data_IF_663828754978
#
_entry.id   IF_663828754978
#
_cell.length_a   1.000
_cell.length_b   1.000
_cell.length_c   1.000
_cell.angle_alpha   90.00
_cell.angle_beta   90.00
_cell.angle_gamma   90.00
#
_symmetry.space_group_name_H-M   'P 1'
#
loop_
_entity.id
_entity.type
_entity.pdbx_description
1 polymer ?
#
# COMPACT_ATOMS: atom_id res chain seq x y z
N UNK A 1 11.41 21.53 -49.51
CA UNK A 1 11.64 23.05 -48.79
C UNK A 1 12.28 23.35 -47.65
N UNK A 2 14.26 22.92 -48.48
CA UNK A 2 15.24 23.97 -48.06
C UNK A 2 15.31 24.36 -47.12
N UNK A 3 16.00 24.39 -46.33
CA UNK A 3 17.55 24.91 -46.23
C UNK A 3 18.53 24.43 -45.28
N UNK A 4 19.60 24.00 -44.99
CA UNK A 4 20.90 24.41 -45.31
C UNK A 4 21.21 25.78 -44.55
N UNK A 5 22.23 25.99 -43.08
CA UNK A 5 23.30 26.24 -44.10
C UNK A 5 24.08 26.02 -42.70
N UNK A 6 25.49 25.56 -42.27
CA UNK A 6 26.90 26.36 -42.29
C UNK A 6 27.35 26.85 -40.98
N UNK A 7 28.24 25.65 -40.76
CA UNK A 7 29.88 25.88 -39.61
C UNK A 7 30.51 27.34 -39.84
N UNK A 8 31.39 27.69 -39.51
CA UNK A 8 32.81 27.73 -39.68
C UNK A 8 33.77 27.29 -38.80
N UNK A 9 34.64 26.31 -38.32
CA UNK A 9 35.98 26.84 -39.06
C UNK A 9 37.19 26.54 -38.30
N UNK A 10 38.17 25.68 -38.32
CA UNK A 10 38.95 25.28 -37.59
C UNK A 10 40.27 26.61 -37.61
N UNK A 11 40.93 27.11 -37.06
CA UNK A 11 42.23 27.91 -37.14
C UNK A 11 43.10 26.99 -36.38
N UNK A 12 44.15 26.85 -36.83
CA UNK A 12 45.37 26.09 -36.33
C UNK A 12 46.45 27.47 -36.06
N UNK A 13 46.98 26.87 -34.79
CA UNK A 13 48.13 27.35 -34.64
C UNK A 13 49.09 26.70 -34.18
N UNK A 14 50.32 27.40 -35.96
CA UNK A 14 51.82 26.69 -35.88
C UNK A 14 52.83 27.28 -34.60
N UNK A 15 53.20 26.57 -34.06
CA UNK A 15 54.29 26.63 -32.87
C UNK A 15 55.27 26.63 -33.50
N UNK A 16 56.62 27.16 -33.88
CA UNK A 16 58.13 27.37 -34.06
C UNK A 16 59.12 27.24 -33.33
N UNK A 17 59.75 26.23 -33.16
CA UNK A 17 60.96 26.33 -31.91
C UNK A 17 62.03 27.64 -32.73
N UNK A 18 62.15 27.58 -31.64
CA UNK A 18 63.61 28.17 -31.92
C UNK A 18 64.28 28.05 -30.55
N UNK A 19 65.31 27.52 -30.94
CA UNK A 19 66.52 27.10 -29.91
C UNK A 19 67.34 28.40 -29.33
N UNK A 20 67.65 28.47 -28.29
CA UNK A 20 69.03 29.14 -28.10
C UNK A 20 70.16 28.19 -26.99
N UNK A 21 71.00 27.97 -27.73
CA UNK A 21 72.15 27.50 -27.10
C UNK A 21 73.20 28.44 -26.33
N UNK A 22 73.55 28.28 -24.98
CA UNK A 22 73.99 29.15 -24.34
C UNK A 22 75.16 27.89 -23.81
N UNK A 23 76.34 28.64 -24.38
CA UNK A 23 77.64 27.75 -23.84
C UNK A 23 77.78 27.71 -21.91
N UNK A 24 78.36 26.54 -21.92
CA UNK A 24 79.01 26.09 -20.16
C UNK A 24 80.35 26.31 -20.63
N UNK A 25 80.88 27.54 -19.56
CA UNK A 25 81.82 27.85 -18.92
C UNK A 25 82.46 26.14 -18.21
N UNK A 26 83.79 26.10 -18.77
CA UNK A 26 84.43 24.84 -17.75
C UNK A 26 84.84 25.70 -16.51
N UNK A 27 84.63 24.95 -15.23
CA UNK A 27 85.17 25.38 -13.83
C UNK A 27 85.62 24.53 -13.54
N UNK A 28 86.79 24.22 -12.70
CA UNK A 28 87.55 23.66 -12.25
C UNK A 28 87.27 22.18 -11.45
N UNK A 29 87.69 20.99 -11.11
CA UNK A 29 86.60 20.16 -10.15
C UNK A 29 86.85 20.29 -8.54
N UNK A 30 85.69 20.37 -8.21
CA UNK A 30 85.52 21.01 -6.68
C UNK A 30 85.75 18.93 -6.10
N UNK A 31 86.73 19.46 -5.13
CA UNK A 31 87.00 18.19 -4.09
C UNK A 31 85.58 17.55 -3.44
N UNK A 32 85.46 16.72 -3.43
CA UNK A 32 84.25 15.74 -2.42
C UNK A 32 84.27 16.20 -1.15
N UNK A 33 83.49 17.11 -1.00
CA UNK A 33 83.10 17.58 0.75
C UNK A 33 82.63 16.62 1.46
N UNK A 34 83.37 16.07 2.65
CA UNK A 34 83.45 14.98 3.22
C UNK A 34 81.74 14.60 4.16
N UNK A 35 80.75 14.13 3.29
CA UNK A 35 79.44 14.18 4.07
C UNK A 35 79.60 13.91 5.28
N UNK A 36 79.56 14.72 6.24
CA UNK A 36 79.55 14.57 8.32
C UNK A 36 77.83 14.15 8.13
N UNK A 37 79.04 12.83 8.57
CA UNK A 37 77.52 11.94 9.21
C UNK A 37 76.91 13.15 10.47
N UNK A 38 76.35 13.73 10.62
CA UNK A 38 75.60 14.40 11.90
C UNK A 38 74.62 13.04 12.41
N UNK A 39 75.13 12.58 13.41
CA UNK A 39 74.88 10.94 14.60
C UNK A 39 73.53 12.12 14.69
N UNK A 40 72.58 11.75 14.45
CA UNK A 40 71.14 12.28 15.12
C UNK A 40 71.50 11.97 16.87
N UNK A 41 71.13 12.99 17.28
CA UNK A 41 70.20 13.00 18.56
C UNK A 41 69.79 11.80 19.16
N UNK A 42 70.04 11.19 20.21
CA UNK A 42 68.54 10.37 20.62
C UNK A 42 67.13 10.39 20.48
N UNK A 43 66.58 12.20 20.98
CA UNK A 43 65.55 12.53 20.51
C UNK A 43 65.08 13.05 19.28
N UNK A 44 65.97 12.64 18.51
CA UNK A 44 66.04 12.95 16.48
C UNK A 44 65.64 11.77 16.45
N UNK A 45 66.11 10.28 17.24
CA UNK A 45 65.85 9.21 16.85
C UNK A 45 64.61 8.43 16.93
N UNK A 46 63.82 9.09 18.26
CA UNK A 46 62.95 9.13 19.28
C UNK A 46 61.80 9.94 17.85
N UNK A 47 62.12 10.69 17.63
CA UNK A 47 61.08 11.23 16.77
C UNK A 47 60.89 10.67 15.29
N UNK A 48 61.87 10.37 14.80
CA UNK A 48 61.64 9.34 13.78
C UNK A 48 61.09 8.39 13.52
N UNK A 49 61.32 7.53 15.03
CA UNK A 49 60.57 5.94 14.98
C UNK A 49 58.88 6.35 15.63
N UNK A 50 58.72 7.43 16.24
CA UNK A 50 57.36 8.10 16.66
C UNK A 50 56.68 8.39 14.84
N UNK A 51 57.23 9.26 14.51
CA UNK A 51 56.63 9.35 13.27
C UNK A 51 56.22 8.17 11.69
N UNK A 52 57.50 7.32 11.97
CA UNK A 52 57.31 6.03 11.80
C UNK A 52 56.16 5.28 12.05
N UNK A 53 55.90 5.43 13.49
CA UNK A 53 55.17 4.17 14.13
C UNK A 53 52.94 4.89 13.54
N UNK A 54 53.44 6.62 13.31
CA UNK A 54 52.74 7.03 12.91
C UNK A 54 51.74 6.58 11.64
N UNK A 55 52.91 6.57 10.72
CA UNK A 55 52.82 6.59 9.19
C UNK A 55 52.62 4.94 8.94
N UNK A 56 53.35 3.72 9.92
CA UNK A 56 52.54 2.58 9.82
C UNK A 56 51.26 2.50 10.27
N UNK A 57 50.57 2.92 11.65
CA UNK A 57 49.33 3.06 11.50
C UNK A 57 48.27 3.41 10.32
N UNK A 58 48.60 4.76 9.98
CA UNK A 58 47.81 5.32 9.19
C UNK A 58 47.61 4.30 7.44
N UNK A 59 49.22 3.56 7.25
CA UNK A 59 48.66 2.44 6.23
C UNK A 59 48.17 1.08 6.40
N UNK A 60 48.24 1.46 7.47
CA UNK A 60 47.54 -0.11 7.84
C UNK A 60 46.05 -0.06 7.82
N UNK A 61 45.84 0.97 8.62
CA UNK A 61 44.05 1.92 8.70
C UNK A 61 43.67 1.78 7.48
N UNK A 62 44.19 2.93 6.50
CA UNK A 62 44.21 2.72 4.72
C UNK A 62 43.85 1.50 4.07
N UNK A 63 45.23 0.93 4.06
CA UNK A 63 44.78 -0.53 3.90
C UNK A 63 43.96 -1.49 3.65
N UNK A 64 43.01 -1.57 5.30
CA UNK A 64 42.16 -1.76 6.35
C UNK A 64 41.06 -1.92 5.69
N UNK A 65 40.79 -0.21 5.36
CA UNK A 65 39.61 0.52 4.78
C UNK A 65 39.37 -0.13 3.41
N UNK A 66 40.58 -0.07 2.51
CA UNK A 66 40.23 -0.62 1.30
C UNK A 66 39.91 -1.96 1.17
N UNK A 67 40.77 -3.34 1.95
CA UNK A 67 40.16 -4.26 1.96
C UNK A 67 38.41 -4.36 2.05
N UNK A 68 38.28 -3.22 3.26
CA UNK A 68 36.57 -3.91 3.48
C UNK A 68 35.96 -2.89 2.81
N UNK A 69 36.42 -2.54 1.72
CA UNK A 69 34.99 -1.50 0.94
C UNK A 69 35.48 -2.79 -0.52
N UNK A 70 36.13 -3.44 -0.57
CA UNK A 70 36.51 -4.27 -1.86
C UNK A 70 35.03 -5.01 -2.49
N UNK A 71 34.31 -5.54 -1.41
CA UNK A 71 33.15 -5.82 -1.49
C UNK A 71 32.11 -5.23 -1.51
N UNK A 72 32.10 -4.11 -0.79
CA UNK A 72 30.89 -3.37 -0.19
C UNK A 72 30.54 -1.83 -1.68
N UNK A 73 30.15 -2.79 -2.44
CA UNK A 73 29.59 -2.10 -3.52
C UNK A 73 28.23 -1.72 -3.85
N UNK A 74 28.06 -0.58 -4.87
CA UNK A 74 26.38 -0.53 -4.67
C UNK A 74 25.43 -1.89 -5.01
N UNK A 75 26.12 -2.73 -6.14
CA UNK A 75 25.65 -3.77 -6.57
C UNK A 75 25.74 -4.68 -5.55
N UNK A 76 26.44 -5.17 -4.70
CA UNK A 76 26.52 -5.67 -3.58
C UNK A 76 25.08 -5.90 -2.70
N UNK A 77 25.22 -4.41 -2.29
CA UNK A 77 24.06 -4.07 -1.35
C UNK A 77 22.83 -4.19 -2.09
N UNK A 78 22.53 -3.60 -3.17
CA UNK A 78 21.70 -4.04 -4.11
C UNK A 78 20.76 -5.99 -3.87
N UNK A 79 22.07 -6.80 -4.69
CA UNK A 79 22.03 -7.66 -4.25
C UNK A 79 21.68 -8.55 -2.78
N UNK A 80 21.96 -7.70 -1.86
CA UNK A 80 21.89 -8.34 -0.52
C UNK A 80 20.17 -8.00 -0.03
N UNK A 81 19.86 -6.47 -0.57
CA UNK A 81 18.52 -6.50 -0.45
C UNK A 81 17.72 -7.04 -1.12
N UNK A 82 18.00 -7.56 -2.25
CA UNK A 82 16.75 -8.29 -3.10
C UNK A 82 16.86 -9.53 -2.66
N UNK A 83 17.86 -9.88 -1.75
CA UNK A 83 17.96 -11.70 -1.56
C UNK A 83 17.48 -11.52 -0.07
N UNK A 84 17.35 -10.65 1.02
CA UNK A 84 16.72 -10.72 1.67
C UNK A 84 15.39 -10.50 1.94
N UNK A 85 14.76 -9.91 0.90
CA UNK A 85 13.28 -9.75 0.34
C UNK A 85 12.84 -10.69 -0.09
N UNK A 86 14.09 -12.16 -0.98
CA UNK A 86 13.16 -13.11 -1.67
C UNK A 86 13.89 -14.14 -0.41
N UNK A 87 14.48 -14.34 0.89
CA UNK A 87 14.26 -15.21 2.16
C UNK A 87 13.28 -14.15 3.32
N UNK A 88 12.61 -13.54 2.72
CA UNK A 88 11.11 -13.15 3.56
C UNK A 88 12.19 -12.36 4.95
N UNK A 89 12.93 -11.94 4.68
CA UNK A 89 13.61 -11.39 6.15
C UNK A 89 13.63 -9.70 5.62
N UNK A 90 12.67 -9.07 5.66
CA UNK A 90 11.76 -7.88 5.58
C UNK A 90 12.27 -6.59 6.60
N UNK A 91 12.23 -6.85 7.86
CA UNK A 91 12.77 -5.87 8.31
C UNK A 91 14.52 -6.05 8.33
N UNK A 92 15.16 -7.13 8.02
CA UNK A 92 16.54 -6.89 7.48
C UNK A 92 16.99 -5.90 6.18
N UNK A 93 15.74 -6.42 5.20
CA UNK A 93 15.74 -5.54 4.18
C UNK A 93 15.31 -4.25 4.22
N UNK A 94 14.44 -3.75 5.05
CA UNK A 94 14.01 -2.34 5.60
C UNK A 94 15.01 -1.52 6.13
N UNK A 95 16.02 -2.36 7.28
CA UNK A 95 17.33 -1.55 7.47
C UNK A 95 17.90 -1.14 6.86
N UNK A 96 18.37 -1.75 5.33
CA UNK A 96 19.17 -1.22 3.83
C UNK A 96 18.39 0.17 3.37
N UNK A 97 17.68 0.32 3.99
CA UNK A 97 16.71 1.43 3.14
C UNK A 97 17.17 2.91 4.23
N UNK A 98 17.19 3.74 3.47
CA UNK A 98 17.13 5.41 4.00
C UNK A 98 16.23 5.24 5.07
N UNK A 99 16.17 5.65 6.56
CA UNK A 99 15.98 5.65 7.19
C UNK A 99 14.84 7.06 7.10
N UNK A 100 15.09 8.36 6.38
CA UNK A 100 14.31 9.60 6.71
C UNK A 100 13.20 9.02 5.81
N UNK A 101 12.90 8.29 4.85
CA UNK A 101 11.54 7.81 4.40
C UNK A 101 10.50 7.49 5.62
N UNK A 102 9.32 7.97 5.46
CA UNK A 102 8.13 7.75 6.76
C UNK A 102 7.35 6.50 5.89
N UNK A 103 7.39 5.62 6.20
CA UNK A 103 6.73 4.01 5.91
C UNK A 103 5.55 4.41 6.75
N UNK A 104 5.02 3.98 6.30
CA UNK A 104 3.38 3.70 6.75
C UNK A 104 3.31 3.00 7.62
N UNK A 105 2.50 2.86 8.65
CA UNK A 105 2.54 2.66 9.91
C UNK A 105 1.82 0.87 9.91
N UNK A 106 1.77 0.89 8.36
CA UNK A 106 1.40 -0.57 7.99
C UNK A 106 2.52 -1.71 8.41
N UNK A 107 2.28 -2.68 9.22
CA UNK A 107 3.04 -3.93 9.36
C UNK A 107 3.61 -4.84 8.57
N UNK A 108 3.30 -4.42 7.37
CA UNK A 108 3.43 -5.55 5.68
C UNK A 108 4.90 -5.51 5.84
N UNK A 109 5.77 -4.79 6.44
CA UNK A 109 7.03 -4.80 5.93
C UNK A 109 8.02 -5.77 6.92
N UNK A 110 7.09 -6.47 8.09
CA UNK A 110 7.48 -7.19 8.81
C UNK A 110 7.43 -8.97 8.46
N UNK A 111 8.68 -9.48 8.76
CA UNK A 111 8.98 -11.42 8.64
C UNK A 111 7.73 -11.97 8.60
N UNK A 112 6.82 -11.41 9.43
CA UNK A 112 5.46 -12.08 9.48
C UNK A 112 4.70 -12.19 8.82
N UNK A 113 4.82 -11.46 7.60
CA UNK A 113 3.95 -11.12 6.19
C UNK A 113 4.21 -11.99 5.47
N UNK A 114 5.43 -12.54 5.16
CA UNK A 114 6.49 -13.80 4.59
C UNK A 114 5.58 -15.05 4.67
N UNK A 115 5.01 -15.90 5.41
CA UNK A 115 4.03 -17.02 5.72
C UNK A 115 2.84 -17.03 4.82
N UNK A 116 2.23 -15.59 4.30
CA UNK A 116 1.26 -15.34 2.96
C UNK A 116 2.07 -15.62 1.69
N UNK A 117 2.68 -15.27 1.53
CA UNK A 117 3.93 -15.19 0.50
C UNK A 117 3.78 -16.51 -0.70
N UNK A 118 3.45 -16.65 -1.44
CA UNK A 118 2.95 -18.03 -2.25
C UNK A 118 4.39 -17.96 -4.13
N UNK A 119 4.67 -16.48 -4.40
CA UNK A 119 5.19 -16.00 -4.99
C UNK A 119 6.63 -14.79 -4.72
N UNK A 120 7.37 -15.45 -4.13
CA UNK A 120 8.45 -14.08 -3.80
C UNK A 120 9.31 -13.37 -4.80
N UNK A 121 9.76 -12.63 -5.04
CA UNK A 121 10.89 -11.76 -5.49
C UNK A 121 12.30 -12.75 -5.62
N UNK A 122 12.41 -12.64 -6.63
CA UNK A 122 13.92 -13.51 -6.76
C UNK A 122 15.17 -12.18 -7.80
N UNK A 123 16.11 -12.11 -7.12
CA UNK A 123 16.92 -12.13 -8.16
C UNK A 123 17.62 -12.65 -9.16
N UNK A 124 17.74 -11.92 -10.23
CA UNK A 124 18.01 -12.67 -11.62
C UNK A 124 19.74 -12.05 -12.08
N UNK A 125 19.54 -10.58 -12.40
CA UNK A 125 21.13 -10.13 -12.94
C UNK A 125 20.78 -8.37 -12.43
N UNK A 126 22.29 -7.79 -12.75
CA UNK A 126 22.07 -6.38 -12.87
C UNK A 126 22.30 -6.08 -14.03
N UNK A 127 21.58 -5.43 -14.61
CA UNK A 127 21.47 -4.86 -16.27
C UNK A 127 22.42 -3.73 -16.43
N UNK A 128 22.30 -2.82 -15.40
CA UNK A 128 23.47 -1.56 -15.43
C UNK A 128 23.70 -0.91 -14.29
N UNK A 129 24.61 -0.22 -14.26
CA UNK A 129 25.25 0.58 -12.85
C UNK A 129 25.64 1.57 -13.39
N UNK A 130 25.29 3.20 -12.58
CA UNK A 130 25.75 4.18 -12.97
C UNK A 130 26.15 4.91 -11.60
N UNK A 131 27.76 5.31 -11.57
CA UNK A 131 28.38 6.05 -10.14
C UNK A 131 28.21 7.26 -10.30
N UNK A 132 27.93 8.17 -9.24
CA UNK A 132 28.10 9.51 -9.55
C UNK A 132 29.08 9.90 -8.21
N UNK A 133 29.85 9.99 -8.67
CA UNK A 133 31.27 10.49 -7.44
C UNK A 133 30.58 12.08 -7.33
N UNK A 134 30.20 12.57 -7.20
CA UNK A 134 29.92 13.99 -7.29
C UNK A 134 28.62 14.66 -5.89
N UNK A 135 27.50 13.36 -6.56
CA UNK A 135 26.47 13.34 -5.55
C UNK A 135 26.85 12.07 -4.10
N UNK A 136 28.09 11.14 -4.45
CA UNK A 136 28.37 9.99 -4.24
C UNK A 136 27.10 9.06 -4.23
N UNK A 137 26.42 9.01 -5.12
CA UNK A 137 25.15 8.38 -5.51
C UNK A 137 25.35 7.12 -6.73
N UNK A 138 24.28 5.85 -6.27
CA UNK A 138 24.91 4.84 -7.35
C UNK A 138 22.87 5.27 -8.31
N UNK A 139 22.92 4.05 -9.25
CA UNK A 139 21.94 4.15 -10.11
C UNK A 139 22.35 2.77 -10.47
N UNK A 140 21.42 1.52 -9.92
CA UNK A 140 21.36 -0.08 -10.55
C UNK A 140 20.24 -0.34 -10.89
N UNK A 141 20.36 -0.86 -12.40
CA UNK A 141 18.93 -1.48 -12.73
C UNK A 141 19.16 -2.88 -12.70
N UNK A 142 17.94 -3.35 -11.71
CA UNK A 142 18.31 -5.07 -11.40
C UNK A 142 17.30 -5.69 -12.11
N UNK A 143 17.17 -6.98 -12.25
CA UNK A 143 16.15 -7.60 -12.87
C UNK A 143 15.63 -8.68 -11.50
N UNK A 144 14.67 -8.71 -12.07
CA UNK A 144 13.99 -9.21 -10.57
C UNK A 144 13.31 -10.28 -11.27
N UNK A 145 12.74 -11.44 -11.02
CA UNK A 145 11.21 -12.36 -11.13
C UNK A 145 10.47 -12.23 -9.92
N UNK A 146 9.11 -12.83 -10.33
CA UNK A 146 8.28 -13.42 -9.66
C UNK A 146 7.19 -14.43 -10.14
N UNK A 147 7.34 -15.65 -9.73
CA UNK A 147 6.68 -16.52 -10.65
C UNK A 147 7.21 -16.93 -12.04
N UNK A 148 8.50 -16.56 -12.36
CA UNK A 148 8.72 -16.65 -13.47
C UNK A 148 8.42 -15.60 -14.33
N UNK A 149 7.59 -14.45 -14.02
CA UNK A 149 7.61 -13.06 -14.73
C UNK A 149 9.02 -12.46 -14.33
N UNK A 150 9.62 -11.81 -15.38
CA UNK A 150 10.70 -11.12 -15.49
C UNK A 150 10.32 -9.26 -15.10
N UNK A 151 11.04 -8.79 -14.47
CA UNK A 151 10.57 -7.25 -14.35
C UNK A 151 11.97 -6.46 -14.21
N UNK A 152 12.14 -5.43 -14.64
CA UNK A 152 13.43 -4.43 -14.47
C UNK A 152 12.71 -3.58 -13.42
N UNK A 153 13.89 -2.85 -12.14
CA UNK A 153 13.41 -2.17 -11.88
C UNK A 153 15.19 -1.04 -11.62
N UNK A 154 14.91 0.37 -10.92
CA UNK A 154 16.04 1.54 -10.70
C UNK A 154 15.81 1.27 -9.54
N UNK A 155 17.23 0.87 -8.99
CA UNK A 155 17.42 1.47 -7.25
C UNK A 155 18.67 2.13 -7.14
N UNK A 156 18.07 3.48 -7.05
CA UNK A 156 19.00 4.36 -6.06
C UNK A 156 19.63 4.65 -5.16
N UNK A 157 20.92 4.66 -4.88
CA UNK A 157 21.54 4.06 -3.65
C UNK A 157 22.55 5.14 -3.60
N UNK A 158 22.72 5.89 -2.01
CA UNK A 158 23.27 6.89 -1.41
C UNK A 158 24.45 6.41 -0.95
N UNK A 159 25.70 6.50 -0.74
CA UNK A 159 26.89 6.64 -0.15
C UNK A 159 26.81 7.40 1.29
N UNK A 160 26.79 6.57 2.19
CA UNK A 160 27.26 6.74 3.69
C UNK A 160 28.18 6.36 3.98
N UNK A 161 29.10 6.78 4.67
CA UNK A 161 30.60 6.61 5.20
C UNK A 161 30.38 6.22 7.00
N UNK A 162 31.02 5.50 7.40
CA UNK A 162 31.22 4.96 8.92
C UNK A 162 32.58 6.16 9.44
N UNK A 163 32.60 6.48 10.49
CA UNK A 163 33.33 6.75 11.57
C UNK A 163 34.65 6.49 10.88
N UNK A 164 34.27 4.94 10.56
CA UNK A 164 35.83 4.31 10.42
C UNK A 164 36.12 4.50 8.90
N UNK A 165 35.75 4.99 7.79
CA UNK A 165 35.69 5.52 6.18
C UNK A 165 35.03 3.83 5.49
N UNK A 166 34.59 3.09 6.15
CA UNK A 166 33.55 1.70 5.57
C UNK A 166 32.41 2.09 4.75
N UNK A 167 32.39 1.94 3.90
CA UNK A 167 31.25 2.15 2.95
C UNK A 167 30.13 1.43 3.37
N UNK A 168 28.66 2.54 3.46
CA UNK A 168 27.52 2.10 3.53
C UNK A 168 26.64 2.33 2.41
N UNK A 169 25.87 1.28 1.66
CA UNK A 169 25.17 2.24 0.68
C UNK A 169 23.85 1.85 0.81
N UNK A 170 22.66 2.48 1.20
CA UNK A 170 21.36 2.85 1.89
C UNK A 170 20.75 3.52 0.47
N UNK A 171 19.58 2.66 0.45
CA UNK A 171 18.49 2.09 -0.63
C UNK A 171 17.60 3.61 -0.58
N UNK A 172 17.30 4.65 -1.73
CA UNK A 172 17.05 5.70 -1.96
C UNK A 172 15.00 5.33 -2.35
N UNK A 173 15.43 4.59 -3.09
CA UNK A 173 14.00 3.97 -3.64
C UNK A 173 13.67 2.67 -3.38
N UNK A 174 13.18 2.22 -2.56
CA UNK A 174 12.93 0.63 -2.27
C UNK A 174 12.23 -0.15 -3.16
N UNK A 175 12.36 -1.50 -3.33
CA UNK A 175 11.28 -1.98 -3.91
C UNK A 175 9.90 -1.84 -3.10
N UNK A 176 9.43 -1.42 -3.30
CA UNK A 176 7.97 -1.17 -2.19
C UNK A 176 6.95 -0.41 -3.54
N UNK A 177 5.91 -1.33 -3.14
CA UNK A 177 4.28 -1.06 -4.02
C UNK A 177 3.51 -0.77 -3.05
N UNK A 178 2.87 0.36 -3.30
CA UNK A 178 1.84 0.88 -2.13
C UNK A 178 0.11 0.09 -2.38
N UNK A 179 0.04 -0.64 -1.53
CA UNK A 179 -1.11 -1.10 -1.97
C UNK A 179 -2.47 -0.75 -1.35
N UNK A 180 -3.16 -0.39 -1.84
CA UNK A 180 -4.75 0.45 -1.40
C UNK A 180 -5.76 -1.10 -1.01
N UNK A 181 -6.01 -1.14 -0.02
CA UNK A 181 -7.08 -2.00 0.30
C UNK A 181 -8.47 -1.85 0.43
N UNK A 182 -9.36 -2.32 -0.30
CA UNK A 182 -10.69 -1.36 0.28
C UNK A 182 -11.66 -2.16 0.95
N UNK A 183 -11.79 -1.11 1.93
CA UNK A 183 -13.27 -1.82 3.46
C UNK A 183 -13.84 -2.49 2.61
N UNK A 184 -15.01 -3.45 3.35
CA UNK A 184 -16.59 -3.74 2.95
C UNK A 184 -17.03 -3.26 4.45
N UNK A 185 -18.38 -3.14 4.40
CA UNK A 185 -19.67 -3.07 5.45
C UNK A 185 -19.19 -4.29 6.41
N UNK A 186 -18.86 -5.51 6.03
CA UNK A 186 -18.73 -6.90 6.58
C UNK A 186 -17.72 -7.37 6.24
N UNK A 187 -16.59 -7.17 6.01
CA UNK A 187 -15.09 -7.09 6.45
C UNK A 187 -15.07 -6.38 7.85
N UNK A 188 -13.90 -7.02 8.79
CA UNK A 188 -13.36 -6.86 10.26
C UNK A 188 -11.98 -6.63 9.58
N UNK A 189 -11.42 -7.68 8.86
CA UNK A 189 -10.11 -7.41 8.74
C UNK A 189 -9.48 -8.36 7.54
N UNK A 190 -8.14 -7.83 6.84
CA UNK A 190 -7.15 -8.53 5.91
C UNK A 190 -6.59 -9.79 6.91
N UNK A 191 -6.13 -10.64 6.73
CA UNK A 191 -5.24 -11.21 6.88
C UNK A 191 -4.05 -11.77 5.89
N UNK A 192 -2.82 -11.31 6.19
CA UNK A 192 -1.91 -11.72 5.24
C UNK A 192 -0.43 -12.14 5.89
N UNK A 193 -0.19 -13.67 5.59
CA UNK A 193 0.42 -14.44 6.63
C UNK A 193 -0.31 -14.22 8.09
N UNK A 194 0.71 -13.80 9.21
CA UNK A 194 0.57 -13.80 10.73
C UNK A 194 0.03 -12.01 10.46
N UNK A 195 0.00 -11.12 9.58
CA UNK A 195 -0.08 -10.08 9.93
C UNK A 195 -1.58 -9.69 9.37
N UNK A 196 -2.16 -9.20 10.68
CA UNK A 196 -4.04 -8.99 10.38
C UNK A 196 -3.70 -7.36 10.08
N UNK A 197 -4.37 -6.67 9.08
CA UNK A 197 -5.04 -5.53 8.69
C UNK A 197 -6.18 -4.80 9.21
N UNK A 198 -6.68 -4.23 10.41
CA UNK A 198 -8.14 -3.57 10.59
C UNK A 198 -8.64 -3.18 9.47
N UNK A 199 -9.46 -3.68 8.90
CA UNK A 199 -10.31 -2.89 7.49
C UNK A 199 -11.30 -1.49 7.92
N UNK A 200 -10.63 -1.25 9.11
CA UNK A 200 -11.72 0.33 10.03
C UNK A 200 -12.84 0.14 9.44
N UNK A 201 -14.00 -0.58 10.30
CA UNK A 201 -14.80 -0.65 10.35
C UNK A 201 -15.96 0.63 10.71
N UNK A 202 -16.43 1.06 10.20
CA UNK A 202 -16.75 2.38 10.36
C UNK A 202 -18.48 1.93 10.38
N UNK A 203 -19.20 2.69 11.59
CA UNK A 203 -20.69 2.19 11.63
C UNK A 203 -21.51 3.19 10.59
N UNK A 204 -20.95 3.77 10.26
CA UNK A 204 -21.73 4.75 8.97
C UNK A 204 -20.98 4.60 7.95
N UNK A 205 -20.19 3.66 6.84
CA UNK A 205 -20.16 3.81 5.82
C UNK A 205 -20.59 2.41 5.17
N UNK A 206 -21.69 2.89 4.01
CA UNK A 206 -22.04 2.07 2.95
C UNK A 206 -20.56 1.86 1.93
N UNK A 207 -19.70 2.77 2.24
CA UNK A 207 -18.33 2.13 2.03
C UNK A 207 -17.08 2.02 2.59
N UNK A 208 -16.36 0.95 3.16
CA UNK A 208 -15.81 0.81 3.95
C UNK A 208 -14.56 1.75 3.66
N UNK A 209 -13.83 1.90 4.90
CA UNK A 209 -12.30 2.96 4.77
C UNK A 209 -11.48 1.71 4.09
N UNK A 210 -10.65 2.54 3.16
CA UNK A 210 -9.50 2.06 2.23
C UNK A 210 -8.28 1.98 3.46
N UNK A 211 -7.54 1.30 3.43
CA UNK A 211 -5.91 1.14 4.10
C UNK A 211 -4.89 1.10 2.69
N UNK A 212 -4.07 2.14 2.97
CA UNK A 212 -3.15 1.89 2.19
C UNK A 212 -1.65 1.42 3.20
N UNK A 213 -0.49 0.61 2.92
CA UNK A 213 -0.01 -0.05 2.70
C UNK A 213 1.19 -0.43 1.75
N UNK A 214 2.53 0.02 2.04
CA UNK A 214 3.26 -0.53 1.37
C UNK A 214 3.66 -1.85 1.66
N UNK A 215 4.27 -2.77 0.51
CA UNK A 215 4.58 -3.99 0.74
C UNK A 215 5.55 -4.08 -0.14
N UNK A 216 6.66 -5.09 0.18
CA UNK A 216 7.45 -5.90 -1.11
C UNK A 216 6.72 -6.29 -2.11
N UNK A 217 7.45 -6.19 -3.50
CA UNK A 217 6.28 -7.29 -4.82
C UNK A 217 6.59 -8.51 -4.17
N UNK A 218 5.87 -9.07 -4.50
CA UNK A 218 5.45 -10.69 -4.73
C UNK A 218 3.59 -10.86 -4.85
N UNK A 219 3.71 -12.22 -4.87
CA UNK A 219 1.97 -13.05 -4.68
C UNK A 219 1.87 -13.19 -3.27
N UNK A 220 0.56 -13.03 -2.81
CA UNK A 220 0.68 -13.13 -0.98
C UNK A 220 -0.94 -13.42 -1.69
N UNK A 221 -0.90 -14.67 -0.37
CA UNK A 221 -2.16 -15.10 0.12
C UNK A 221 -2.58 -14.40 0.48
N UNK A 222 -4.46 -13.61 0.96
CA UNK A 222 -5.02 -12.91 1.43
C UNK A 222 -6.36 -13.21 1.86
N UNK A 223 -6.43 -13.15 3.31
CA UNK A 223 -8.04 -14.16 3.78
C UNK A 223 -8.31 -12.81 3.92
N UNK A 224 -10.14 -12.37 3.99
CA UNK A 224 -10.46 -11.19 4.31
C UNK A 224 -11.71 -11.83 5.81
N UNK A 225 -11.49 -11.47 7.08
CA UNK A 225 -12.32 -12.26 8.32
C UNK A 225 -13.87 -11.19 7.97
N UNK A 226 -14.48 -12.07 8.66
CA UNK A 226 -15.80 -11.67 8.53
C UNK A 226 -15.81 -10.41 10.05
N UNK A 227 -16.93 -9.67 9.84
CA UNK A 227 -17.56 -8.70 11.14
C UNK A 227 -18.10 -9.72 11.81
N UNK A 228 -19.07 -10.51 11.85
CA UNK A 228 -19.25 -11.50 12.86
C UNK A 228 -19.52 -13.18 11.37
N UNK A 229 -18.83 -13.80 11.66
CA UNK A 229 -18.96 -15.07 10.74
C UNK A 229 -20.41 -16.03 11.32
N UNK A 230 -20.59 -15.84 12.45
CA UNK A 230 -22.01 -16.60 12.96
C UNK A 230 -23.19 -16.26 11.74
N UNK A 231 -23.48 -14.60 11.23
CA UNK A 231 -24.31 -14.06 10.24
C UNK A 231 -24.25 -13.92 9.02
N UNK A 232 -22.34 -13.39 8.94
CA UNK A 232 -22.01 -13.29 7.47
C UNK A 232 -20.50 -14.14 7.15
N UNK A 233 -20.39 -14.60 6.33
CA UNK A 233 -19.50 -15.68 5.81
C UNK A 233 -18.93 -14.47 4.78
N UNK A 234 -17.29 -14.66 4.46
CA UNK A 234 -16.62 -14.05 3.29
C UNK A 234 -15.88 -15.56 2.95
N UNK A 235 -16.24 -15.51 1.38
CA UNK A 235 -15.52 -16.86 0.97
C UNK A 235 -14.78 -15.87 -0.54
N UNK A 236 -13.25 -16.73 -0.36
CA UNK A 236 -12.84 -16.01 -1.40
C UNK A 236 -12.68 -16.36 -2.64
N UNK A 237 -12.86 -15.71 -3.43
CA UNK A 237 -12.96 -16.25 -5.14
C UNK A 237 -12.02 -16.54 -5.63
N UNK A 238 -10.74 -15.71 -5.50
CA UNK A 238 -9.31 -16.03 -5.46
C UNK A 238 -8.53 -15.84 -4.30
N UNK A 239 -7.67 -16.71 -3.95
CA UNK A 239 -6.67 -16.80 -2.82
C UNK A 239 -5.49 -16.04 -3.04
N UNK A 240 -5.22 -15.35 -4.39
CA UNK A 240 -4.23 -14.93 -4.43
C UNK A 240 -4.18 -13.35 -5.15
N UNK A 241 -3.23 -12.77 -4.48
CA UNK A 241 -2.83 -10.87 -4.52
C UNK A 241 -1.39 -10.62 -4.90
N UNK A 242 -1.83 -10.08 -6.29
CA UNK A 242 0.25 -10.08 -6.59
C UNK A 242 0.04 -8.45 -6.28
N UNK A 243 1.11 -8.11 -5.31
CA UNK A 243 1.99 -6.19 -5.46
C UNK A 243 2.50 -6.90 -6.01
N UNK A 244 3.23 -5.51 -7.86
CA UNK A 244 3.97 -6.07 -8.17
C UNK A 244 4.47 -4.36 -8.50
N UNK A 245 6.20 -4.22 -8.54
CA UNK A 245 6.02 -2.82 -8.72
C UNK A 245 5.46 -2.78 -10.41
N UNK A 246 4.87 -2.24 -11.09
CA UNK A 246 4.96 -2.08 -12.46
C UNK A 246 5.79 -1.10 -12.80
N UNK A 247 6.49 -1.14 -13.92
CA UNK A 247 7.09 -1.06 -15.20
C UNK A 247 6.38 0.19 -15.27
N UNK A 248 7.08 1.34 -14.70
CA UNK A 248 6.89 2.69 -15.46
C UNK A 248 8.71 3.20 -16.37
N UNK A 249 7.85 3.16 -17.36
CA UNK A 249 8.71 4.36 -18.93
C UNK A 249 9.53 5.06 -17.75
N UNK A 250 11.25 5.27 -17.84
CA UNK A 250 12.34 5.86 -17.73
C UNK A 250 11.73 6.98 -17.22
N UNK A 251 10.53 8.13 -16.59
CA UNK A 251 10.74 9.22 -15.98
C UNK A 251 9.98 8.79 -14.53
N UNK A 252 9.81 8.20 -13.88
CA UNK A 252 8.71 8.31 -13.22
C UNK A 252 9.02 8.11 -11.57
N UNK A 253 8.79 8.92 -10.55
CA UNK A 253 8.82 9.13 -9.39
C UNK A 253 8.36 8.11 -8.76
N UNK A 254 8.99 7.18 -7.71
CA UNK A 254 8.66 5.92 -6.58
C UNK A 254 7.15 6.23 -6.17
N UNK A 255 6.74 7.06 -6.41
CA UNK A 255 5.01 7.64 -5.99
C UNK A 255 4.25 6.73 -6.63
N UNK A 256 4.06 6.14 -8.12
CA UNK A 256 3.73 6.23 -9.08
C UNK A 256 3.12 4.09 -9.11
N UNK A 257 3.70 3.50 -8.51
CA UNK A 257 3.46 2.64 -8.12
C UNK A 257 2.66 2.50 -7.05
N UNK A 258 0.99 2.14 -7.58
CA UNK A 258 -0.18 2.11 -6.74
C UNK A 258 -0.68 0.33 -6.98
N UNK A 259 -1.02 -0.64 -6.15
CA UNK A 259 -1.83 -1.58 -6.43
C UNK A 259 -3.00 -1.22 -5.93
N UNK A 260 -4.31 -1.20 -6.15
CA UNK A 260 -5.54 -1.22 -5.95
C UNK A 260 -6.10 -2.88 -5.51
N UNK A 261 -6.39 -3.39 -4.04
CA UNK A 261 -7.35 -4.45 -3.83
C UNK A 261 -8.55 -4.29 -3.70
N UNK A 262 -9.08 -4.60 -4.78
CA UNK A 262 -10.78 -4.39 -4.39
C UNK A 262 -10.93 -5.62 -4.49
N UNK A 263 -11.85 -5.25 -2.59
CA UNK A 263 -12.85 -6.54 -2.46
C UNK A 263 -13.77 -7.28 -3.13
N UNK A 264 -14.73 -6.72 -4.05
CA UNK A 264 -15.57 -7.40 -4.74
C UNK A 264 -14.65 -8.56 -5.85
N UNK A 265 -13.55 -8.15 -6.07
CA UNK A 265 -12.85 -9.07 -7.29
C UNK A 265 -11.96 -10.40 -6.88
N UNK A 266 -12.37 -10.34 -5.42
CA UNK A 266 -11.62 -11.19 -4.47
C UNK A 266 -12.50 -12.33 -3.51
N UNK A 267 -12.93 -11.45 -3.42
CA UNK A 267 -14.61 -11.96 -2.33
C UNK A 267 -15.84 -11.86 -2.20
N UNK A 268 -16.60 -13.06 -1.90
CA UNK A 268 -17.97 -12.87 -1.89
C UNK A 268 -18.22 -13.00 -0.36
N UNK A 269 -19.44 -11.90 -0.51
CA UNK A 269 -20.04 -12.41 1.09
C UNK A 269 -21.61 -12.67 0.94
N UNK A 270 -21.74 -14.02 1.81
CA UNK A 270 -23.02 -14.73 2.18
C UNK A 270 -23.66 -14.15 3.29
N UNK A 271 -24.82 -14.39 3.45
CA UNK A 271 -25.91 -14.38 4.56
C UNK A 271 -25.75 -16.17 4.83
N UNK A 272 -25.75 -16.19 6.45
CA UNK A 272 -25.97 -17.39 7.00
C UNK A 272 -27.21 -18.14 7.37
N UNK A 273 -28.00 -18.93 7.77
CA UNK A 273 -29.27 -19.09 8.25
C UNK A 273 -29.32 -18.46 9.32
N UNK A 274 -28.40 -18.38 9.94
CA UNK A 274 -28.38 -17.95 11.47
C UNK A 274 -28.63 -16.14 11.40
N UNK A 275 -28.39 -15.62 9.79
CA UNK A 275 -28.53 -14.38 9.62
C UNK A 275 -30.48 -13.82 9.54
N UNK A 276 -30.76 -15.23 8.68
CA UNK A 276 -32.42 -15.32 8.39
C UNK A 276 -33.40 -15.66 8.85
N UNK A 277 -33.04 -16.44 10.48
CA UNK A 277 -33.67 -16.61 11.38
C UNK A 277 -33.58 -15.45 12.70
N UNK A 278 -32.76 -14.65 12.34
CA UNK A 278 -32.54 -13.30 13.37
C UNK A 278 -33.38 -12.41 12.95
N UNK A 279 -33.27 -12.36 11.00
CA UNK A 279 -33.92 -11.11 10.39
C UNK A 279 -35.30 -11.44 10.62
N UNK A 280 -35.87 -12.45 10.52
CA UNK A 280 -37.42 -12.49 10.36
C UNK A 280 -38.15 -11.51 11.80
N UNK A 281 -38.38 -12.39 12.71
CA UNK A 281 -38.75 -11.55 13.88
C UNK A 281 -38.36 -10.36 13.99
N UNK A 282 -37.03 -9.62 13.50
CA UNK A 282 -36.98 -7.92 13.69
C UNK A 282 -37.81 -7.33 12.72
N UNK A 283 -38.15 -7.63 11.27
CA UNK A 283 -39.38 -7.69 9.79
C UNK A 283 -40.62 -7.86 10.74
N UNK A 284 -40.95 -8.81 11.38
CA UNK A 284 -42.53 -8.95 11.78
C UNK A 284 -42.31 -7.93 13.23
N UNK A 285 -41.81 -7.67 14.14
CA UNK A 285 -41.99 -6.71 14.69
C UNK A 285 -41.96 -5.10 14.40
N UNK A 286 -40.98 -4.46 13.69
CA UNK A 286 -41.38 -3.62 12.75
C UNK A 286 -42.38 -3.48 11.89
N UNK A 287 -42.96 -4.34 11.22
CA UNK A 287 -44.17 -4.47 10.51
C UNK A 287 -45.62 -4.05 11.71
N UNK A 288 -45.44 -4.76 12.72
CA UNK A 288 -46.49 -4.93 13.80
C UNK A 288 -46.23 -2.96 14.29
N UNK A 289 -45.13 -3.04 14.70
CA UNK A 289 -44.66 -1.05 15.24
C UNK A 289 -45.60 -0.26 14.20
N UNK A 290 -45.50 -0.06 13.03
CA UNK A 290 -45.11 0.81 12.08
C UNK A 290 -46.64 1.07 11.82
N UNK A 291 -48.04 -0.46 11.70
CA UNK A 291 -49.39 -0.43 11.99
C UNK A 291 -50.29 0.45 12.97
N UNK A 292 -49.11 0.52 14.19
CA UNK A 292 -49.59 0.90 15.12
C UNK A 292 -49.74 2.50 15.64
N UNK A 293 -48.96 3.10 14.37
CA UNK A 293 -48.48 4.76 14.29
C UNK A 293 -49.83 5.14 14.18
N UNK A 294 -50.11 6.48 14.47
CA UNK A 294 -51.39 6.82 14.31
C UNK A 294 -51.26 7.82 13.16
N UNK A 295 -51.97 8.25 12.16
CA UNK A 295 -51.88 9.36 11.01
C UNK A 295 -51.78 10.36 11.23
N UNK A 296 -51.38 12.01 10.90
CA UNK A 296 -50.10 11.60 9.86
C UNK A 296 -48.74 11.09 10.27
N UNK A 297 -48.21 10.46 10.42
CA UNK A 297 -47.08 9.56 10.60
C UNK A 297 -45.97 10.65 10.64
N UNK A 298 -45.49 10.89 11.58
CA UNK A 298 -44.46 11.13 12.08
C UNK A 298 -42.84 10.92 12.03
N UNK A 299 -43.06 9.76 11.69
CA UNK A 299 -41.76 8.74 11.86
C UNK A 299 -41.44 8.28 10.35
N UNK A 300 -40.63 8.72 9.40
CA UNK A 300 -39.99 8.35 8.35
C UNK A 300 -39.25 7.21 8.13
N UNK A 301 -39.02 6.22 9.17
CA UNK A 301 -38.59 5.24 8.89
C UNK A 301 -39.90 3.75 9.02
N UNK A 302 -40.83 4.35 8.52
CA UNK A 302 -41.84 3.39 8.41
C UNK A 302 -41.51 2.91 7.39
N UNK A 303 -41.99 1.62 7.04
CA UNK A 303 -41.66 1.23 5.40
C UNK A 303 -42.99 1.49 4.47
N UNK A 304 -44.00 2.02 5.39
CA UNK A 304 -45.47 2.31 4.79
C UNK A 304 -45.54 3.78 3.76
N UNK A 305 -44.29 4.34 4.36
CA UNK A 305 -43.92 5.82 3.92
C UNK A 305 -44.12 5.87 2.36
N UNK A 306 -43.32 5.76 1.22
CA UNK A 306 -43.62 5.74 0.29
C UNK A 306 -45.36 5.24 -0.42
N UNK A 307 -46.36 5.16 0.25
CA UNK A 307 -47.75 5.34 -0.44
C UNK A 307 -48.11 6.59 -0.55
N UNK A 308 -47.37 6.78 -1.92
CA UNK A 308 -48.14 8.34 -2.23
C UNK A 308 -49.44 8.97 -1.99
N UNK A 309 -49.25 10.23 -2.19
CA UNK A 309 -50.51 11.28 -2.76
C UNK A 309 -52.13 10.65 -2.85
N UNK A 310 -51.63 9.19 -3.13
CA UNK A 310 -53.39 8.43 -3.22
C UNK A 310 -53.68 8.23 -2.17
N UNK A 311 -53.30 8.31 -0.97
CA UNK A 311 -53.61 7.74 0.57
C UNK A 311 -53.65 8.78 1.28
N UNK A 312 -54.46 10.31 0.62
CA UNK A 312 -54.56 11.16 1.58
C UNK A 312 -55.84 10.55 2.69
N UNK A 313 -55.56 10.87 4.06
CA UNK A 313 -56.56 10.54 5.07
C UNK A 313 -56.89 9.00 5.49
N UNK A 314 -55.51 8.35 5.66
CA UNK A 314 -56.04 6.80 6.39
C UNK A 314 -56.40 7.40 7.57
N UNK A 315 -57.38 6.24 7.70
CA UNK A 315 -57.90 6.15 9.41
C UNK A 315 -57.28 5.07 9.83
N UNK A 316 -57.28 3.58 9.84
CA UNK A 316 -56.51 2.74 10.06
C UNK A 316 -55.39 1.51 9.14
N UNK A 317 -55.21 0.76 9.86
CA UNK A 317 -54.11 0.13 9.11
C UNK A 317 -53.82 -1.02 10.11
N UNK A 318 -54.27 -2.02 9.29
CA UNK A 318 -54.41 -3.71 10.60
C UNK A 318 -53.57 -4.61 9.39
N UNK A 319 -52.80 -5.13 9.91
CA UNK A 319 -51.95 -6.15 9.33
C UNK A 319 -52.67 -7.41 9.71
N UNK A 320 -52.75 -8.10 8.17
CA UNK A 320 -53.58 -9.37 7.96
C UNK A 320 -52.67 -10.12 7.98
N UNK A 321 -51.45 -9.97 7.09
CA UNK A 321 -50.71 -11.27 6.88
C UNK A 321 -48.89 -10.85 7.33
N UNK A 322 -49.00 -11.48 8.45
CA UNK A 322 -47.20 -11.57 8.80
C UNK A 322 -46.08 -12.20 7.52
N UNK A 323 -45.45 -12.31 7.35
CA UNK A 323 -44.34 -12.84 6.82
C UNK A 323 -44.03 -13.95 7.73
N UNK A 324 -44.26 -15.24 7.14
CA UNK A 324 -43.67 -16.47 7.60
C UNK A 324 -41.94 -17.19 7.41
N UNK A 325 -42.03 -16.37 6.64
CA UNK A 325 -40.34 -16.38 5.80
C UNK A 325 -40.17 -15.29 5.17
N UNK A 326 -38.57 -15.36 5.21
CA UNK A 326 -37.72 -14.10 3.58
C UNK A 326 -38.07 -14.40 2.38
N UNK A 327 -38.46 -13.52 1.91
CA UNK A 327 -38.53 -13.58 0.53
C UNK A 327 -37.33 -13.88 -0.12
N UNK A 328 -36.15 -13.04 0.29
CA UNK A 328 -34.93 -13.14 0.09
C UNK A 328 -33.71 -11.98 1.17
N UNK A 329 -32.83 -13.08 1.14
CA UNK A 329 -31.66 -12.28 1.67
C UNK A 329 -30.36 -12.38 0.80
N UNK A 330 -30.04 -11.01 0.77
CA UNK A 330 -28.97 -10.90 -0.42
C UNK A 330 -28.33 -9.68 -0.52
N UNK A 331 -27.73 -9.26 -1.41
CA UNK A 331 -27.41 -8.11 -1.73
C UNK A 331 -28.36 -6.75 -2.49
N UNK A 332 -28.12 -5.88 -2.18
CA UNK A 332 -29.44 -4.88 -2.47
C UNK A 332 -28.88 -4.44 -4.02
N UNK A 333 -29.61 -4.16 -5.11
CA UNK A 333 -29.05 -3.98 -6.56
C UNK A 333 -28.10 -2.67 -6.80
N UNK A 334 -27.31 -2.67 -7.14
CA UNK A 334 -26.06 -1.60 -6.88
C UNK A 334 -25.03 -0.92 -5.62
N UNK A 335 -25.22 -2.08 -4.71
CA UNK A 335 -24.86 -1.39 -3.37
C UNK A 335 -24.24 -3.07 -2.74
N UNK A 336 -22.96 -2.80 -1.57
CA UNK A 336 -22.19 -3.38 -0.71
C UNK A 336 -23.31 -4.10 0.21
N UNK A 337 -24.57 -4.09 0.43
CA UNK A 337 -25.51 -3.78 1.04
C UNK A 337 -25.94 -5.50 1.26
N UNK A 338 -26.42 -6.31 2.15
CA UNK A 338 -27.30 -7.19 2.02
C UNK A 338 -28.09 -6.33 2.89
N UNK A 339 -29.50 -6.91 2.07
CA UNK A 339 -30.72 -6.20 2.59
C UNK A 339 -31.61 -7.62 2.57
N UNK A 340 -32.40 -7.56 4.09
CA UNK A 340 -33.40 -9.00 4.64
C UNK A 340 -34.52 -8.40 4.18
N UNK A 341 -35.50 -9.01 3.02
CA UNK A 341 -37.08 -8.80 2.61
C UNK A 341 -38.01 -9.77 2.88
N UNK A 342 -39.36 -9.34 3.01
CA UNK A 342 -40.37 -10.38 3.76
C UNK A 342 -41.70 -9.67 3.28
N UNK A 343 -42.35 -10.12 2.28
CA UNK A 343 -43.90 -9.65 2.13
C UNK A 343 -45.14 -9.87 3.08
N UNK A 344 -45.53 -8.35 2.89
CA UNK A 344 -46.44 -8.65 4.03
C UNK A 344 -48.62 -8.18 3.52
N UNK A 345 -49.37 -8.70 4.03
CA UNK A 345 -50.36 -8.20 3.73
C UNK A 345 -50.89 -7.31 4.76
N UNK A 346 -50.92 -5.51 4.01
CA UNK A 346 -51.52 -4.93 5.53
C UNK A 346 -53.03 -4.30 4.91
N UNK A 347 -54.16 -4.10 5.75
CA UNK A 347 -55.32 -3.79 5.43
C UNK A 347 -55.34 -2.62 5.61
N UNK A 348 -55.52 -1.48 4.63
CA UNK A 348 -55.76 0.19 4.81
C UNK A 348 -57.35 0.46 4.72
N UNK A 349 -57.50 0.98 5.62
CA UNK A 349 -58.90 2.14 5.61
C UNK A 349 -58.84 3.47 5.12
N UNK A 350 -59.36 4.13 4.50
CA UNK A 350 -59.11 5.62 4.21
C UNK A 350 -60.86 6.17 3.77
N UNK A 351 -60.84 7.45 4.48
CA UNK A 351 -61.75 7.97 4.06
C UNK A 351 -61.82 9.33 3.03
N UNK A 352 -62.62 9.30 2.00
CA UNK A 352 -62.70 9.89 1.12
C UNK A 352 -63.83 11.12 1.32
N UNK A 353 -63.73 12.08 1.14
CA UNK A 353 -64.77 13.04 0.83
C UNK A 353 -65.26 13.22 -0.17
N UNK A 354 -66.31 13.04 -0.50
CA UNK A 354 -67.22 13.13 -1.67
C UNK A 354 -68.21 14.04 -1.65
N UNK A 355 -67.71 14.89 -2.42
CA UNK A 355 -68.78 15.95 -3.26
C UNK A 355 -68.99 17.30 -2.35
N UNK A 356 -70.09 18.36 -2.48
CA UNK A 356 -70.53 19.26 -1.99
C UNK A 356 -71.10 18.54 -0.78
N UNK A 357 -71.79 17.76 -0.40
CA UNK A 357 -72.58 17.32 0.57
C UNK A 357 -71.57 16.68 1.99
N UNK A 358 -70.48 16.91 1.94
CA UNK A 358 -69.24 16.46 3.22
C UNK A 358 -69.72 15.07 3.57
N UNK A 359 -69.97 13.89 2.48
CA UNK A 359 -70.29 12.63 3.00
C UNK A 359 -69.33 11.85 3.15
N UNK A 360 -68.82 11.31 4.35
CA UNK A 360 -67.01 10.38 4.20
C UNK A 360 -67.58 9.23 4.34
N UNK A 361 -66.80 8.78 3.22
CA UNK A 361 -67.02 6.92 2.68
C UNK A 361 -65.69 6.63 3.03
N UNK A 362 -66.17 5.48 3.86
CA UNK A 362 -64.83 4.41 4.23
C UNK A 362 -64.55 3.61 2.84
N UNK A 363 -63.33 3.33 2.71
CA UNK A 363 -62.90 2.73 1.41
C UNK A 363 -61.64 1.66 2.76
N UNK A 364 -61.50 0.08 2.01
CA UNK A 364 -60.73 -0.44 2.53
C UNK A 364 -60.42 -1.53 1.80
N UNK A 365 -58.82 -1.27 1.49
CA UNK A 365 -57.99 -2.27 0.44
C UNK A 365 -57.54 -2.96 1.60
N UNK A 366 -56.80 -4.26 0.84
CA UNK A 366 -55.61 -4.95 0.96
C UNK A 366 -54.38 -4.83 0.04
N UNK A 367 -53.55 -4.29 1.01
CA UNK A 367 -52.17 -3.56 0.42
C UNK A 367 -50.96 -4.76 0.36
N UNK A 368 -49.94 -5.03 -0.52
CA UNK A 368 -49.25 -6.14 -0.55
C UNK A 368 -47.50 -5.04 -0.09
N UNK A 369 -47.37 -5.57 0.74
CA UNK A 369 -46.34 -4.51 1.06
C UNK A 369 -44.75 -5.35 1.15
N UNK A 370 -44.04 -5.26 1.03
CA UNK A 370 -42.72 -5.60 0.48
C UNK A 370 -41.86 -5.09 1.82
N UNK A 371 -41.51 -5.37 2.71
CA UNK A 371 -40.50 -5.07 3.52
C UNK A 371 -39.02 -4.88 4.01
N UNK A 372 -38.53 -4.26 3.61
CA UNK A 372 -36.60 -4.58 3.05
C UNK A 372 -36.02 -3.51 4.34
N UNK A 373 -35.36 -4.76 5.44
CA UNK A 373 -34.43 -3.71 6.47
C UNK A 373 -32.78 -4.32 5.81
N UNK A 374 -32.12 -3.28 5.95
CA UNK A 374 -30.54 -3.50 5.18
C UNK A 374 -29.82 -3.83 6.65
N UNK A 375 -29.19 -4.81 6.48
CA UNK A 375 -28.49 -5.82 7.72
C UNK A 375 -26.97 -4.58 7.59
N UNK A 376 -26.98 -4.41 8.95
CA UNK A 376 -25.69 -3.41 9.73
C UNK A 376 -25.39 -4.52 10.71
N UNK A 377 -23.73 -3.85 11.45
CA UNK A 377 -23.60 -4.32 12.60
C UNK A 377 -23.70 -3.32 13.35
N UNK A 378 -23.37 -3.68 14.60
CA UNK A 378 -22.90 -2.39 15.54
C UNK A 378 -21.77 -2.66 15.99
N UNK A 379 -20.72 -1.64 16.99
CA UNK A 379 -19.83 -1.83 17.75
C UNK A 379 -19.32 -2.94 18.09
N UNK A 380 -20.67 -3.41 18.87
CA UNK A 380 -20.06 -5.50 19.34
C UNK A 380 -20.48 -6.20 18.57
N UNK A 381 -20.46 -6.16 16.98
CA UNK A 381 -20.50 -6.92 15.88
C UNK A 381 -21.91 -7.93 16.11
N UNK A 382 -22.87 -7.32 16.44
CA UNK A 382 -24.52 -7.87 16.23
C UNK A 382 -24.88 -7.42 14.85
N UNK A 383 -25.66 -7.70 14.74
CA UNK A 383 -26.74 -7.48 12.92
C UNK A 383 -27.33 -6.58 13.82
N UNK A 384 -27.92 -5.34 12.93
CA UNK A 384 -28.94 -4.65 13.18
C UNK A 384 -29.25 -4.66 11.75
N UNK A 385 -31.07 -3.88 11.89
CA UNK A 385 -31.82 -3.91 10.72
C UNK A 385 -31.60 -2.58 10.59
N UNK A 386 -31.58 -1.77 9.73
CA UNK A 386 -31.78 -0.15 9.46
C UNK A 386 -33.01 -0.13 7.91
N UNK A 387 -33.79 0.02 8.48
CA UNK A 387 -34.83 0.47 7.44
C UNK A 387 -34.72 1.80 6.51
N UNK A 388 -34.88 1.72 4.73
CA UNK A 388 -34.43 2.75 4.25
C UNK A 388 -35.82 3.93 4.74
N UNK A 389 -35.71 4.89 5.31
CA UNK A 389 -36.21 6.42 5.00
C UNK A 389 -36.32 6.70 3.75
#
# INVERSE_FOLDING_TARGET
>A
MMATENGPGVEGVKVSPQGTRQEVPKGAPARPAAASRRLLTKKAKLCLAAALAIVLVLVVREVSVRVNNSDRTPEAAVREYVQLISDGKYEAASKLVNPDENYSECKMLSNKTFSGVKGAVKFDSINSFKYDENSNSATVNVVISINGRFMESELRLQLSKTRRGINNWKIVNPLLVNVVFQGHPYLYSYKIGSVVLDAGYTEYAGYGSSISCEMYPGVYNIEGQSVNPEYVEINSVGKQFVAVAMQHGSTGSVSDFYASFEFNKHFTVKPTEKLKTWALPQIQSRIKSCASISYPRKDNSCPFETWSSDYINVKALEVQTLPTTLHSVGYVNGTSLIAARADAVIKVTTAESRGTSGQEISKTEDFYYNAVGIVQFDKQRQPILKWNS
#
